data_IF_370324508742
#
_entry.id   IF_370324508742
#
_cell.length_a   1.000
_cell.length_b   1.000
_cell.length_c   1.000
_cell.angle_alpha   90.00
_cell.angle_beta   90.00
_cell.angle_gamma   90.00
#
_symmetry.space_group_name_H-M   'P 1'
#
loop_
_entity.id
_entity.type
_entity.pdbx_description
1 polymer ?
#
# COMPACT_ATOMS: atom_id res chain seq x y z
N UNK A 1 -2.23 6.55 -16.37
CA UNK A 1 -1.66 7.05 -15.03
C UNK A 1 -3.19 7.23 -14.05
N UNK A 2 -2.89 7.07 -12.98
CA UNK A 2 -3.80 7.32 -11.83
C UNK A 2 -3.64 8.06 -11.29
N UNK A 3 -4.16 9.58 -11.61
CA UNK A 3 -4.20 10.95 -10.40
C UNK A 3 -4.61 10.70 -9.14
N UNK A 4 -3.82 10.92 -7.88
CA UNK A 4 -4.28 10.64 -6.44
C UNK A 4 -4.84 11.80 -6.36
N UNK A 5 -5.97 12.24 -5.85
CA UNK A 5 -6.39 13.71 -5.68
C UNK A 5 -6.03 13.93 -4.01
N UNK A 6 -5.22 13.04 -3.46
CA UNK A 6 -4.74 13.09 -2.07
C UNK A 6 -3.61 13.72 -2.03
N UNK A 7 -2.93 14.29 -3.31
CA UNK A 7 -1.60 15.02 -3.45
C UNK A 7 -2.19 16.16 -3.44
N UNK A 8 -3.27 17.24 -3.57
CA UNK A 8 -3.67 18.41 -3.96
C UNK A 8 -3.88 19.22 -2.43
N UNK A 9 -3.66 20.34 -2.63
CA UNK A 9 -4.50 21.35 -1.93
C UNK A 9 -5.00 22.30 -2.47
N UNK A 10 -5.89 22.50 -3.66
CA UNK A 10 -6.64 22.61 -4.70
C UNK A 10 -6.70 21.85 -5.60
N UNK A 11 -8.11 21.46 -5.85
CA UNK A 11 -9.12 20.86 -6.27
C UNK A 11 -9.04 21.20 -8.01
N UNK A 12 -8.88 22.13 -8.03
CA UNK A 12 -8.60 22.82 -9.83
C UNK A 12 -7.55 22.16 -10.25
N UNK A 13 -6.29 22.20 -9.25
CA UNK A 13 -4.81 21.77 -9.92
C UNK A 13 -5.09 20.57 -10.44
N UNK A 14 -6.10 19.64 -9.18
CA UNK A 14 -5.97 17.75 -9.58
C UNK A 14 -7.15 18.15 -10.59
N UNK A 15 -8.21 18.80 -10.67
CA UNK A 15 -8.77 18.68 -12.12
C UNK A 15 -8.22 19.07 -13.53
N UNK A 16 -7.43 20.41 -13.31
CA UNK A 16 -6.53 20.42 -14.65
C UNK A 16 -5.23 19.64 -14.79
N UNK A 17 -4.72 19.00 -13.70
CA UNK A 17 -3.48 17.33 -14.41
C UNK A 17 -4.56 16.69 -14.34
N UNK A 18 -5.69 15.78 -13.99
CA UNK A 18 -6.46 14.98 -14.98
C UNK A 18 -7.10 15.20 -15.91
N UNK A 19 -6.87 16.46 -16.50
CA UNK A 19 -7.40 16.74 -17.12
C UNK A 19 -6.15 16.39 -18.75
N UNK A 20 -5.21 16.88 -18.41
CA UNK A 20 -3.92 17.02 -19.17
C UNK A 20 -3.41 15.87 -19.35
N UNK A 21 -3.60 14.49 -17.90
CA UNK A 21 -2.66 13.55 -17.94
C UNK A 21 -3.83 12.50 -18.66
N UNK A 22 -5.29 12.68 -18.82
CA UNK A 22 -6.22 11.57 -19.33
C UNK A 22 -5.73 11.02 -20.76
N UNK A 23 -5.78 9.92 -21.18
CA UNK A 23 -4.94 9.10 -22.22
C UNK A 23 -6.16 9.47 -23.07
N UNK A 24 -6.35 10.57 -23.62
CA UNK A 24 -6.76 10.24 -25.14
C UNK A 24 -6.86 12.43 -25.00
N UNK A 25 -6.27 12.82 -26.27
CA UNK A 25 -6.01 14.21 -26.48
C UNK A 25 -7.83 14.34 -26.88
N UNK A 26 -8.26 13.96 -26.53
CA UNK A 26 -10.26 13.95 -27.21
C UNK A 26 -10.64 15.42 -26.95
N UNK A 27 -10.55 16.15 -28.19
CA UNK A 27 -11.77 17.28 -28.09
C UNK A 27 -12.98 17.02 -27.41
N UNK A 28 -13.48 17.90 -27.13
CA UNK A 28 -14.81 17.67 -25.82
C UNK A 28 -14.60 17.19 -23.97
N UNK A 29 -12.93 16.60 -24.04
CA UNK A 29 -13.22 16.01 -22.40
C UNK A 29 -13.67 16.87 -21.70
N UNK A 30 -13.75 18.37 -21.41
CA UNK A 30 -13.59 19.08 -20.89
C UNK A 30 -15.31 19.56 -20.53
N UNK A 31 -16.05 19.19 -21.99
CA UNK A 31 -17.43 19.20 -22.16
C UNK A 31 -17.93 18.15 -21.45
N UNK A 32 -17.60 16.97 -21.62
CA UNK A 32 -17.97 15.87 -21.04
C UNK A 32 -17.89 15.82 -19.67
N UNK A 33 -16.77 16.74 -19.10
CA UNK A 33 -16.61 16.71 -17.73
C UNK A 33 -17.89 17.34 -17.05
N UNK A 34 -17.76 18.77 -17.54
CA UNK A 34 -18.84 19.75 -17.24
C UNK A 34 -20.18 18.91 -17.58
N UNK A 35 -20.41 18.38 -18.50
CA UNK A 35 -22.14 17.44 -18.25
C UNK A 35 -21.86 16.23 -17.33
N UNK A 36 -20.61 15.62 -16.91
CA UNK A 36 -21.18 14.90 -15.64
C UNK A 36 -20.99 15.11 -14.52
N UNK A 37 -20.15 17.13 -14.15
CA UNK A 37 -20.28 17.25 -12.75
C UNK A 37 -21.50 18.42 -13.31
N UNK A 38 -23.36 17.85 -14.09
CA UNK A 38 -24.01 18.63 -14.01
C UNK A 38 -24.11 20.55 -14.19
N UNK A 39 -23.09 20.51 -14.75
CA UNK A 39 -22.97 21.93 -15.52
C UNK A 39 -22.73 22.41 -16.57
N UNK A 40 -22.67 23.62 -17.00
CA UNK A 40 -22.47 24.02 -18.48
C UNK A 40 -20.58 24.39 -18.59
N UNK A 41 -20.02 23.85 -20.04
CA UNK A 41 -18.93 23.95 -19.80
C UNK A 41 -18.63 25.34 -19.70
N UNK A 42 -19.18 26.29 -19.94
CA UNK A 42 -18.35 27.79 -19.41
C UNK A 42 -17.90 27.86 -18.15
N UNK A 43 -19.51 27.59 -17.22
CA UNK A 43 -19.38 27.30 -15.64
C UNK A 43 -18.19 26.56 -15.17
N UNK A 44 -17.60 25.44 -15.89
CA UNK A 44 -16.56 24.57 -15.85
C UNK A 44 -15.00 25.35 -15.84
N UNK A 45 -15.00 26.47 -17.21
CA UNK A 45 -14.13 26.83 -17.27
C UNK A 45 -13.59 27.97 -16.21
N UNK A 46 -15.22 28.79 -16.07
CA UNK A 46 -14.48 29.51 -14.79
C UNK A 46 -13.91 28.97 -13.53
N UNK A 47 -14.53 27.63 -12.96
CA UNK A 47 -14.03 27.06 -12.03
C UNK A 47 -12.35 26.95 -12.21
N UNK A 48 -12.14 26.33 -13.40
CA UNK A 48 -10.74 25.95 -13.46
C UNK A 48 -10.06 27.08 -13.61
N UNK A 49 -10.16 28.12 -13.76
CA UNK A 49 -9.75 29.59 -13.95
C UNK A 49 -9.72 30.15 -12.23
N UNK A 50 -10.11 29.46 -11.14
CA UNK A 50 -10.48 30.15 -9.95
C UNK A 50 -11.76 30.92 -9.66
N UNK A 51 -12.39 31.28 -10.71
CA UNK A 51 -13.54 32.37 -10.44
C UNK A 51 -14.91 31.87 -10.02
N UNK A 52 -14.77 30.63 -9.83
CA UNK A 52 -16.00 30.04 -9.35
C UNK A 52 -15.67 28.95 -8.33
N UNK A 53 -16.66 28.12 -7.80
CA UNK A 53 -16.42 26.97 -7.07
C UNK A 53 -17.53 25.57 -7.38
N UNK A 54 -17.59 24.72 -7.79
CA UNK A 54 -18.38 23.54 -7.29
C UNK A 54 -19.14 23.65 -6.06
N UNK A 55 -20.98 23.71 -6.48
CA UNK A 55 -21.47 22.93 -5.39
C UNK A 55 -21.20 21.28 -4.92
N UNK A 56 -21.58 21.18 -3.79
CA UNK A 56 -21.71 20.00 -2.99
C UNK A 56 -21.80 18.68 -3.94
N UNK A 57 -23.14 18.77 -4.79
CA UNK A 57 -23.73 17.85 -5.57
C UNK A 57 -23.07 17.80 -7.31
N UNK A 58 -22.63 18.91 -7.30
CA UNK A 58 -22.03 19.06 -8.47
C UNK A 58 -20.47 18.23 -8.36
N UNK A 59 -19.80 18.01 -6.97
CA UNK A 59 -18.43 17.51 -6.69
C UNK A 59 -19.01 16.53 -6.99
N UNK A 60 -19.76 15.83 -6.14
CA UNK A 60 -20.20 14.68 -5.68
C UNK A 60 -20.68 13.50 -7.11
N UNK A 61 -21.41 14.47 -7.79
CA UNK A 61 -21.21 14.06 -9.53
C UNK A 61 -20.21 13.72 -10.28
N UNK A 62 -19.09 14.50 -10.13
CA UNK A 62 -17.76 14.38 -11.18
C UNK A 62 -17.33 13.15 -10.02
N UNK A 63 -17.79 12.77 -9.12
CA UNK A 63 -16.82 11.07 -8.40
C UNK A 63 -16.39 10.11 -9.61
N UNK A 64 -18.15 9.54 -10.11
CA UNK A 64 -17.96 8.02 -10.90
C UNK A 64 -17.39 8.92 -12.38
N UNK A 65 -17.33 9.58 -12.90
CA UNK A 65 -16.85 10.48 -13.95
C UNK A 65 -15.22 10.19 -13.71
N UNK A 66 -14.47 11.10 -12.83
CA UNK A 66 -13.28 11.06 -12.42
C UNK A 66 -12.73 9.42 -11.80
N UNK A 67 -13.30 8.50 -11.69
CA UNK A 67 -13.24 7.51 -11.01
C UNK A 67 -12.79 7.38 -9.77
N UNK A 68 -13.04 8.18 -8.96
CA UNK A 68 -12.73 8.53 -7.38
C UNK A 68 -13.43 7.12 -7.05
N UNK A 69 -12.72 6.45 -5.76
CA UNK A 69 -13.22 5.52 -4.55
C UNK A 69 -14.17 6.43 -3.89
N UNK A 70 -14.74 5.90 -2.60
CA UNK A 70 -15.87 6.92 -1.74
C UNK A 70 -15.27 8.04 -0.74
N UNK A 71 -13.88 7.48 -0.78
CA UNK A 71 -12.49 8.31 0.53
C UNK A 71 -11.82 9.07 -0.63
N UNK A 72 -11.88 9.17 -1.77
CA UNK A 72 -11.49 10.61 -2.63
C UNK A 72 -12.27 10.90 -3.00
N UNK A 73 -13.84 10.78 -2.78
CA UNK A 73 -14.58 11.91 -3.40
C UNK A 73 -14.91 12.33 -1.50
N UNK A 74 -14.78 12.08 -0.90
CA UNK A 74 -14.77 12.66 0.59
C UNK A 74 -13.98 13.89 0.86
N UNK A 75 -12.72 13.25 0.26
CA UNK A 75 -11.38 14.18 0.32
C UNK A 75 -11.90 15.68 -0.83
N UNK A 76 -12.12 15.49 -2.16
CA UNK A 76 -12.66 16.11 -2.74
C UNK A 76 -13.44 17.17 -2.56
N UNK A 77 -14.38 16.60 -1.80
CA UNK A 77 -15.52 17.54 -1.24
C UNK A 77 -14.50 18.91 -0.22
N UNK A 78 -13.68 17.69 0.66
CA UNK A 78 -13.64 18.36 1.87
C UNK A 78 -12.70 20.00 1.46
N UNK A 79 -11.58 19.15 0.06
CA UNK A 79 -10.85 20.16 -1.06
C UNK A 79 -11.71 21.41 -1.13
N UNK A 80 -12.61 21.45 -2.17
CA UNK A 80 -13.52 22.51 -2.44
C UNK A 80 -14.45 23.22 -1.23
N UNK A 81 -14.78 21.93 0.14
CA UNK A 81 -15.47 23.45 1.11
C UNK A 81 -13.85 23.99 1.89
N UNK A 82 -12.68 23.56 1.70
CA UNK A 82 -11.36 24.59 2.44
C UNK A 82 -11.69 25.53 1.78
N UNK A 83 -11.61 25.57 0.17
CA UNK A 83 -11.98 26.38 -0.85
C UNK A 83 -12.79 27.59 -0.76
N UNK A 84 -14.32 26.78 -0.41
CA UNK A 84 -15.20 27.74 -0.25
C UNK A 84 -15.01 28.49 0.90
N UNK A 85 -14.56 27.88 1.75
CA UNK A 85 -14.54 28.64 3.27
C UNK A 85 -14.11 29.81 3.50
N UNK A 86 -14.92 31.05 3.72
CA UNK A 86 -14.44 32.51 3.94
C UNK A 86 -13.68 32.87 5.18
N UNK A 87 -14.42 31.92 5.98
CA UNK A 87 -13.79 32.79 7.63
C UNK A 87 -12.56 31.71 7.69
N UNK A 88 -11.58 32.17 8.80
CA UNK A 88 -10.19 31.31 8.86
C UNK A 88 -10.28 30.14 9.88
N UNK A 89 -11.44 30.25 11.20
CA UNK A 89 -11.41 29.03 11.54
C UNK A 89 -12.55 28.04 11.36
N UNK A 90 -13.52 28.19 10.06
CA UNK A 90 -13.82 27.13 9.24
C UNK A 90 -12.44 26.43 7.90
N UNK A 91 -11.78 27.64 7.59
CA UNK A 91 -10.54 26.60 6.95
C UNK A 91 -9.75 25.95 7.58
N UNK A 92 -9.57 26.10 8.74
CA UNK A 92 -9.39 25.50 10.00
C UNK A 92 -9.28 24.03 10.28
N UNK A 93 -10.79 24.13 10.38
CA UNK A 93 -11.66 23.14 10.39
C UNK A 93 -11.79 21.71 9.38
N UNK A 94 -12.03 22.12 8.13
CA UNK A 94 -11.65 21.65 7.07
C UNK A 94 -9.87 21.26 6.98
N UNK A 95 -9.27 21.98 7.21
CA UNK A 95 -7.85 21.34 7.24
C UNK A 95 -7.28 20.49 8.02
N UNK A 96 -8.22 20.39 9.18
CA UNK A 96 -7.86 19.26 10.91
C UNK A 96 -8.42 17.74 9.82
N UNK A 97 -9.70 17.93 9.09
CA UNK A 97 -10.60 16.61 8.69
C UNK A 97 -9.58 16.09 7.77
N UNK A 98 -8.98 16.79 6.44
CA UNK A 98 -8.40 16.54 5.54
C UNK A 98 -7.45 15.88 6.05
N UNK A 99 -6.48 17.00 7.01
CA UNK A 99 -5.52 16.13 7.80
C UNK A 99 -5.66 14.45 8.36
N UNK A 100 -6.80 14.31 9.01
CA UNK A 100 -6.93 13.39 9.76
C UNK A 100 -7.21 12.52 8.71
N UNK A 101 -8.04 12.49 7.53
CA UNK A 101 -8.07 11.74 6.26
C UNK A 101 -7.04 11.19 5.73
N UNK A 102 -6.01 12.04 5.86
CA UNK A 102 -4.49 11.69 5.11
C UNK A 102 -4.39 10.75 6.21
N UNK A 103 -4.03 10.72 7.54
CA UNK A 103 -3.68 10.56 8.13
C UNK A 103 -4.39 8.80 8.12
N UNK A 104 -5.03 8.52 8.67
CA UNK A 104 -6.24 7.56 8.48
C UNK A 104 -5.86 6.53 7.09
N UNK A 105 -5.53 7.58 6.13
CA UNK A 105 -5.26 6.61 4.38
C UNK A 105 -3.73 6.09 4.92
N UNK A 106 -3.11 6.68 5.85
CA UNK A 106 -1.34 5.91 5.87
C UNK A 106 -1.15 4.97 7.31
N UNK A 107 -2.73 4.99 8.05
CA UNK A 107 -2.70 3.51 8.94
C UNK A 107 -3.02 2.51 8.02
N UNK A 108 -1.76 1.86 7.21
CA UNK A 108 -2.09 0.70 6.26
C UNK A 108 -2.76 -0.52 7.00
N UNK A 109 -3.12 -0.41 8.32
CA UNK A 109 -3.52 -1.30 9.16
C UNK A 109 -4.99 -1.61 8.71
N UNK A 110 -5.89 -0.48 8.15
CA UNK A 110 -7.15 -0.87 8.07
C UNK A 110 -7.45 -1.42 6.62
N UNK A 111 -6.30 -0.86 5.55
CA UNK A 111 -6.58 -1.70 4.45
C UNK A 111 -5.97 -2.99 3.99
N UNK A 112 -5.33 -3.54 4.83
CA UNK A 112 -4.56 -4.73 4.98
C UNK A 112 -5.30 -5.91 5.31
N UNK A 113 -6.61 -5.53 6.28
CA UNK A 113 -7.24 -6.47 7.31
C UNK A 113 -7.39 -7.87 7.11
N UNK A 114 -6.75 -9.10 6.94
CA UNK A 114 -6.86 -10.34 6.75
C UNK A 114 -7.64 -10.88 8.39
N UNK A 115 -9.09 -11.37 7.89
CA UNK A 115 -9.42 -11.96 8.58
C UNK A 115 -9.50 -12.98 9.79
N UNK A 116 -8.74 -13.30 9.74
CA UNK A 116 -8.10 -14.61 10.91
C UNK A 116 -6.93 -14.15 11.49
N UNK A 117 -6.73 -14.47 12.56
CA UNK A 117 -5.67 -14.11 14.11
C UNK A 117 -5.49 -15.56 14.13
N UNK A 118 -4.21 -15.89 14.25
CA UNK A 118 -3.92 -17.04 15.12
C UNK A 118 -3.74 -16.68 16.87
N UNK A 119 -3.47 -17.09 17.27
CA UNK A 119 -3.74 -17.12 18.94
C UNK A 119 -2.15 -16.31 19.61
N UNK A 120 -2.02 -15.20 20.57
CA UNK A 120 -0.98 -14.61 20.72
C UNK A 120 0.63 -15.76 20.91
N UNK A 121 0.42 -16.76 21.59
CA UNK A 121 1.50 -17.86 21.18
C UNK A 121 1.99 -18.20 19.92
N UNK A 122 1.04 -18.45 19.16
CA UNK A 122 1.21 -19.02 17.92
C UNK A 122 1.86 -17.82 17.33
N UNK A 123 1.34 -16.54 17.27
CA UNK A 123 2.32 -15.08 16.73
C UNK A 123 3.66 -15.11 16.93
N UNK A 124 3.81 -15.65 18.51
CA UNK A 124 5.14 -15.38 19.13
C UNK A 124 6.27 -16.83 18.66
N UNK A 125 5.79 -17.76 18.36
CA UNK A 125 6.52 -19.09 17.32
C UNK A 125 6.51 -18.32 15.72
N UNK A 126 5.47 -18.06 15.17
CA UNK A 126 5.67 -17.62 14.13
C UNK A 126 6.70 -16.01 13.63
N UNK A 127 6.32 -15.05 14.37
CA UNK A 127 7.85 -13.76 14.04
C UNK A 127 9.03 -14.33 14.90
N UNK A 128 8.98 -15.55 15.62
CA UNK A 128 10.36 -15.81 16.21
C UNK A 128 11.65 -15.71 15.74
N UNK A 129 11.86 -15.92 14.15
CA UNK A 129 12.72 -15.87 13.14
C UNK A 129 12.47 -15.69 11.99
N UNK A 130 13.06 -15.22 11.11
CA UNK A 130 12.77 -14.58 9.80
C UNK A 130 12.18 -15.82 8.79
N UNK A 131 12.60 -16.95 8.65
CA UNK A 131 12.47 -18.37 8.39
C UNK A 131 11.50 -18.62 8.48
N UNK A 132 10.69 -18.48 9.09
CA UNK A 132 9.32 -19.39 9.79
C UNK A 132 8.46 -18.45 8.54
N UNK A 133 8.09 -17.14 8.39
CA UNK A 133 7.12 -16.40 7.35
C UNK A 133 7.74 -17.21 5.80
N UNK A 134 9.18 -17.29 5.77
CA UNK A 134 9.75 -17.41 4.28
C UNK A 134 9.32 -18.47 4.46
N UNK A 135 9.67 -20.13 5.10
CA UNK A 135 8.70 -20.70 4.56
C UNK A 135 7.86 -20.80 4.51
N UNK A 136 6.70 -20.19 5.18
CA UNK A 136 5.12 -20.45 4.90
C UNK A 136 4.80 -19.82 3.76
N UNK A 137 6.07 -19.04 3.31
CA UNK A 137 5.77 -18.17 1.34
C UNK A 137 6.02 -19.28 0.63
N UNK A 138 7.20 -19.53 1.06
CA UNK A 138 7.74 -20.80 -0.26
C UNK A 138 7.07 -21.79 -0.53
N UNK A 139 6.53 -22.80 0.56
CA UNK A 139 5.53 -23.92 0.36
C UNK A 139 4.63 -23.31 -1.22
N UNK A 140 4.11 -22.18 -1.00
CA UNK A 140 2.96 -21.92 -2.10
C UNK A 140 3.99 -22.11 -3.59
N UNK A 141 5.37 -22.05 -3.35
CA UNK A 141 5.89 -22.58 -4.99
C UNK A 141 6.09 -23.53 -4.80
N UNK A 142 5.63 -24.36 -6.01
CA UNK A 142 6.01 -26.40 -6.24
C UNK A 142 6.67 -26.70 -5.93
N UNK A 143 8.74 -25.94 -6.15
CA UNK A 143 9.67 -26.42 -6.19
C UNK A 143 10.11 -26.59 -4.29
N UNK A 144 9.42 -25.92 -3.91
CA UNK A 144 10.18 -25.97 -1.81
C UNK A 144 8.71 -26.34 -1.18
N UNK A 145 8.11 -27.42 -1.73
CA UNK A 145 6.79 -28.21 -1.20
C UNK A 145 7.46 -29.29 -0.50
N UNK A 146 8.74 -29.79 0.19
CA UNK A 146 9.63 -30.68 0.36
C UNK A 146 10.52 -30.12 1.16
N UNK A 147 10.83 -30.77 2.80
CA UNK A 147 11.48 -30.20 3.86
C UNK A 147 13.14 -30.03 3.48
N UNK A 148 13.68 -31.46 2.50
CA UNK A 148 15.12 -31.42 1.71
C UNK A 148 15.15 -29.87 0.99
N UNK A 149 14.16 -29.64 0.11
CA UNK A 149 14.25 -28.92 -1.13
C UNK A 149 14.81 -27.36 -0.33
N UNK A 150 13.74 -27.47 0.98
CA UNK A 150 13.49 -26.30 1.84
C UNK A 150 14.74 -26.22 2.50
N UNK A 151 15.93 -27.18 3.06
CA UNK A 151 16.56 -26.93 4.03
C UNK A 151 17.59 -26.75 2.77
N UNK A 152 17.96 -27.60 1.90
CA UNK A 152 18.95 -27.15 0.44
C UNK A 152 18.98 -25.47 0.35
N UNK A 153 18.18 -24.91 0.07
CA UNK A 153 17.76 -23.37 -0.88
C UNK A 153 18.13 -22.78 0.50
N UNK A 154 18.02 -22.70 1.61
CA UNK A 154 17.55 -21.84 3.08
C UNK A 154 18.97 -22.02 3.65
N UNK A 155 20.21 -23.15 3.08
CA UNK A 155 20.90 -23.78 3.90
C UNK A 155 20.75 -23.36 5.38
N UNK A 156 19.79 -24.17 6.04
CA UNK A 156 18.98 -24.70 7.06
C UNK A 156 19.14 -25.98 7.58
N UNK A 157 19.65 -26.49 8.45
CA UNK A 157 19.39 -28.17 8.77
C UNK A 157 18.09 -28.53 8.79
N UNK A 158 17.51 -29.45 8.69
CA UNK A 158 16.37 -30.70 8.08
C UNK A 158 16.14 -30.36 9.23
N UNK A 159 16.26 -30.52 10.44
CA UNK A 159 15.78 -30.91 12.18
C UNK A 159 14.63 -29.18 11.91
N UNK A 160 15.55 -28.06 11.33
CA UNK A 160 15.11 -26.85 12.28
C UNK A 160 14.03 -26.81 11.45
N UNK A 161 13.66 -26.81 9.68
CA UNK A 161 12.65 -26.89 8.65
C UNK A 161 11.73 -27.76 9.71
N UNK A 162 12.31 -29.14 9.74
CA UNK A 162 10.81 -29.97 10.03
C UNK A 162 10.21 -29.11 11.12
N UNK A 163 10.74 -28.73 12.50
CA UNK A 163 10.10 -28.36 13.29
C UNK A 163 9.25 -27.14 13.02
N UNK A 164 9.73 -26.40 11.90
CA UNK A 164 9.02 -24.86 11.65
C UNK A 164 7.96 -25.97 10.46
N UNK A 165 7.62 -26.83 9.94
CA UNK A 165 6.68 -27.39 9.09
C UNK A 165 5.52 -28.02 10.21
N UNK A 166 6.25 -28.37 10.90
CA UNK A 166 5.25 -29.27 12.13
C UNK A 166 4.54 -27.91 12.77
N UNK A 167 5.28 -26.90 12.88
CA UNK A 167 4.79 -25.36 13.86
C UNK A 167 3.42 -25.19 13.09
N UNK A 168 3.22 -25.06 11.56
CA UNK A 168 2.77 -24.66 10.71
C UNK A 168 1.68 -25.34 10.62
N UNK A 169 1.76 -26.21 10.09
CA UNK A 169 0.66 -27.49 10.30
C UNK A 169 -0.54 -27.25 11.64
N UNK A 170 0.63 -27.57 12.92
CA UNK A 170 -0.35 -27.59 13.90
C UNK A 170 -1.29 -26.32 14.37
N UNK A 171 -0.60 -25.04 13.40
CA UNK A 171 -1.48 -23.74 13.28
C UNK A 171 -2.72 -23.71 12.37
N UNK A 172 -2.64 -24.58 11.36
CA UNK A 172 -3.61 -25.12 10.02
C UNK A 172 -3.04 -24.15 8.56
N UNK A 173 -1.71 -23.48 9.37
CA UNK A 173 -1.60 -22.54 7.95
C UNK A 173 -1.11 -23.12 6.35
N UNK A 174 -0.46 -24.56 7.29
CA UNK A 174 0.00 -25.56 6.01
C UNK A 174 -0.96 -26.61 6.08
N UNK A 175 -0.67 -27.76 4.90
CA UNK A 175 -1.56 -28.81 5.20
C UNK A 175 -0.56 -29.94 4.48
N UNK A 176 -0.21 -31.11 4.83
CA UNK A 176 0.80 -32.20 4.25
C UNK A 176 -0.23 -33.37 3.40
N UNK A 177 0.12 -33.26 2.17
CA UNK A 177 -0.10 -34.30 1.62
C UNK A 177 0.74 -35.35 0.86
N UNK A 178 1.01 -36.27 1.06
CA UNK A 178 1.84 -37.22 0.91
C UNK A 178 3.62 -36.81 0.94
N UNK A 179 4.67 -36.74 0.11
CA UNK A 179 5.82 -35.96 0.47
C UNK A 179 5.67 -34.63 0.40
N UNK A 180 4.18 -33.78 0.45
CA UNK A 180 4.16 -32.38 0.12
C UNK A 180 3.60 -31.93 1.35
N UNK A 181 4.16 -30.16 1.40
CA UNK A 181 3.33 -29.57 2.02
C UNK A 181 2.40 -28.41 1.29
N UNK A 182 1.78 -27.78 1.62
CA UNK A 182 0.68 -27.10 0.59
C UNK A 182 0.45 -26.58 1.61
N UNK A 183 0.05 -24.89 1.33
CA UNK A 183 -0.33 -23.83 1.87
C UNK A 183 -2.13 -23.61 1.98
N UNK A 184 -2.10 -23.53 3.17
CA UNK A 184 -3.75 -22.86 3.44
C UNK A 184 -3.87 -21.57 2.98
N UNK A 185 -5.16 -20.90 2.64
CA UNK A 185 -5.44 -19.61 2.23
C UNK A 185 -5.68 -18.51 3.36
N UNK A 186 -4.27 -18.87 4.32
CA UNK A 186 -4.70 -18.06 5.76
C UNK A 186 -3.45 -16.94 5.15
N UNK A 187 -4.00 -15.46 5.16
CA UNK A 187 -3.28 -14.14 5.53
C UNK A 187 -2.46 -13.91 6.47
N UNK A 188 -1.45 -13.91 6.98
CA UNK A 188 -0.99 -13.63 8.64
C UNK A 188 -0.57 -11.98 8.37
N UNK A 189 -1.18 -11.15 8.94
CA UNK A 189 -1.17 -9.69 8.89
C UNK A 189 -0.95 -9.24 10.55
N UNK A 190 0.48 -8.84 10.52
CA UNK A 190 0.96 -8.07 12.24
C UNK A 190 0.56 -6.41 11.97
N UNK A 191 -0.27 -6.22 12.97
CA UNK A 191 -0.88 -4.64 13.07
C UNK A 191 0.16 -4.06 13.52
N UNK A 192 0.56 -2.69 13.12
CA UNK A 192 1.51 -2.03 14.24
C UNK A 192 1.27 -1.70 15.87
N UNK A 193 0.05 -2.42 16.38
CA UNK A 193 -0.33 -2.36 17.55
C UNK A 193 0.60 -3.82 18.27
N UNK A 194 0.80 -4.52 17.44
CA UNK A 194 0.77 -5.88 17.73
C UNK A 194 2.21 -5.86 18.66
N UNK A 195 3.06 -5.99 19.98
CA UNK A 195 3.88 -6.54 20.76
C UNK A 195 5.22 -6.89 20.10
N UNK A 196 4.65 -7.86 18.97
CA UNK A 196 5.86 -8.60 18.29
C UNK A 196 5.78 -7.67 16.96
N UNK A 197 5.46 -6.20 16.70
CA UNK A 197 5.97 -5.96 15.23
C UNK A 197 7.58 -5.60 15.43
N UNK A 198 8.23 -4.67 16.30
CA UNK A 198 9.52 -4.85 16.28
C UNK A 198 10.08 -5.65 16.35
N UNK A 199 10.14 -7.11 16.91
CA UNK A 199 10.61 -8.14 16.36
C UNK A 199 10.91 -8.80 14.88
N UNK A 200 9.57 -8.47 14.57
CA UNK A 200 9.41 -9.03 12.80
C UNK A 200 10.21 -8.03 12.22
N UNK A 201 10.55 -6.62 12.74
CA UNK A 201 10.90 -5.57 11.68
C UNK A 201 12.19 -5.91 11.73
N UNK A 202 13.32 -6.14 13.07
CA UNK A 202 14.22 -6.60 13.65
C UNK A 202 14.64 -8.14 12.61
N UNK A 203 13.72 -9.35 12.49
CA UNK A 203 13.92 -9.85 11.52
C UNK A 203 14.27 -9.79 10.08
N UNK A 204 13.24 -8.72 9.24
CA UNK A 204 13.98 -8.52 8.12
C UNK A 204 15.15 -8.18 7.70
N UNK A 205 15.53 -7.10 8.89
CA UNK A 205 16.65 -5.63 8.82
C UNK A 205 17.95 -6.88 8.90
N UNK A 206 17.78 -8.02 9.69
CA UNK A 206 18.95 -9.16 9.69
C UNK A 206 18.91 -9.63 8.26
N UNK A 207 17.99 -9.80 7.36
CA UNK A 207 17.84 -10.23 6.34
C UNK A 207 18.39 -9.66 5.47
N UNK A 208 18.32 -8.25 5.21
CA UNK A 208 18.31 -7.23 4.99
C UNK A 208 20.17 -6.90 4.73
N UNK A 209 20.61 -7.03 6.01
CA UNK A 209 21.90 -7.03 6.41
C UNK A 209 22.98 -8.47 5.58
N UNK A 210 22.16 -9.73 5.61
CA UNK A 210 22.94 -10.80 5.09
C UNK A 210 22.83 -10.37 3.29
N UNK A 211 21.98 -9.84 3.42
CA UNK A 211 21.80 -9.63 1.31
C UNK A 211 22.66 -8.48 1.47
N UNK A 212 22.95 -7.52 1.67
CA UNK A 212 24.11 -6.41 1.55
C UNK A 212 25.66 -6.66 1.92
N UNK A 213 25.43 -8.02 2.94
CA UNK A 213 27.02 -8.83 2.92
C UNK A 213 27.55 -9.58 1.69
N UNK A 214 26.02 -9.61 0.40
CA UNK A 214 26.00 -11.03 -0.36
C UNK A 214 26.20 -10.40 -1.74
N UNK A 215 26.89 -9.34 -2.12
CA UNK A 215 26.28 -8.49 -3.21
C UNK A 215 26.57 -8.81 -4.52
N UNK A 216 27.26 -9.76 -4.70
CA UNK A 216 27.65 -10.56 -5.80
C UNK A 216 27.04 -11.68 -6.60
N UNK A 217 26.09 -12.53 -5.41
CA UNK A 217 25.49 -13.25 -5.63
C UNK A 217 23.64 -13.12 -6.59
N UNK A 218 23.60 -11.87 -6.53
CA UNK A 218 22.07 -11.39 -7.01
C UNK A 218 22.14 -9.91 -7.41
N UNK A 219 23.28 -8.83 -7.89
CA UNK A 219 22.68 -7.77 -8.92
C UNK A 219 21.81 -7.47 -9.51
N UNK A 220 21.37 -8.39 -10.58
CA UNK A 220 20.04 -9.01 -11.52
C UNK A 220 18.76 -8.41 -11.04
N UNK A 221 18.37 -8.91 -9.60
CA UNK A 221 17.45 -9.37 -8.97
C UNK A 221 17.24 -8.76 -7.36
N UNK A 222 18.57 -7.55 -7.36
CA UNK A 222 18.28 -7.01 -5.72
C UNK A 222 18.68 -5.31 -6.39
N UNK A 223 17.62 -4.50 -5.38
CA UNK A 223 17.66 -3.54 -5.22
C UNK A 223 17.88 -2.54 -3.82
N UNK A 224 19.17 -2.00 -3.54
CA UNK A 224 19.14 -1.55 -2.62
C UNK A 224 19.34 0.21 -2.47
N UNK A 225 18.60 0.80 -1.58
CA UNK A 225 18.54 2.35 -2.13
C UNK A 225 18.77 2.72 -0.32
N UNK A 226 19.55 3.49 -0.31
CA UNK A 226 19.33 4.60 0.95
C UNK A 226 19.59 6.09 0.38
N UNK A 227 18.72 6.97 1.32
CA UNK A 227 19.13 8.55 1.17
C UNK A 227 18.91 9.09 2.97
N UNK A 228 19.66 10.14 2.76
CA UNK A 228 18.71 11.20 4.41
C UNK A 228 18.64 12.01 3.44
N UNK A 229 17.73 12.72 3.61
CA UNK A 229 17.09 14.34 3.07
C UNK A 229 16.45 15.20 4.05
N UNK A 230 16.44 16.11 4.11
CA UNK A 230 15.52 17.21 4.61
C UNK A 230 14.24 17.68 3.05
N UNK A 231 12.93 17.59 3.96
CA UNK A 231 11.93 18.06 3.28
C UNK A 231 10.86 18.72 4.31
N UNK A 232 9.66 19.17 3.08
CA UNK A 232 8.80 19.92 4.24
C UNK A 232 7.70 18.75 4.81
N UNK A 233 7.38 19.51 5.66
CA UNK A 233 5.79 18.30 6.33
C UNK A 233 4.91 18.43 5.12
N UNK A 234 4.33 18.38 4.22
CA UNK A 234 3.51 18.18 3.33
C UNK A 234 4.27 17.43 2.06
N UNK A 235 5.89 17.32 1.92
CA UNK A 235 6.59 16.79 1.21
C UNK A 235 6.41 15.39 1.80
N UNK A 236 6.99 15.14 3.30
CA UNK A 236 6.48 14.37 4.13
C UNK A 236 5.46 13.29 3.88
N UNK A 237 4.28 13.69 3.77
CA UNK A 237 2.88 13.59 3.42
C UNK A 237 2.60 12.65 2.26
N UNK A 238 3.07 13.70 1.16
CA UNK A 238 3.48 12.80 -0.15
C UNK A 238 4.39 11.48 -0.26
N UNK A 239 5.31 12.24 0.07
CA UNK A 239 5.92 10.44 -0.21
C UNK A 239 5.56 9.17 1.00
N UNK A 240 5.18 9.24 1.93
CA UNK A 240 4.03 8.28 2.71
C UNK A 240 3.17 7.85 1.97
N UNK A 241 2.48 8.57 0.90
CA UNK A 241 1.36 8.37 -0.02
C UNK A 241 2.05 7.65 -0.90
N UNK A 242 3.09 8.07 -1.50
CA UNK A 242 3.54 7.44 -2.60
C UNK A 242 4.21 6.09 -2.49
N UNK A 243 4.37 5.90 -0.88
CA UNK A 243 4.94 4.39 -0.69
C UNK A 243 4.07 3.08 -0.36
N UNK A 244 2.70 4.27 -0.12
CA UNK A 244 1.39 3.21 -0.01
C UNK A 244 0.77 2.81 -1.08
N UNK A 245 1.08 3.94 -1.94
CA UNK A 245 0.54 3.44 -3.96
C UNK A 245 1.43 2.41 -4.41
N UNK A 246 3.00 2.43 -3.86
CA UNK A 246 3.59 1.62 -4.85
C UNK A 246 3.37 0.25 -4.25
N UNK A 247 2.89 -0.01 -2.60
CA UNK A 247 2.80 -1.55 -1.89
C UNK A 247 1.07 -1.65 -2.48
N UNK A 248 0.26 -1.21 -2.54
CA UNK A 248 -0.87 -1.17 -3.35
C UNK A 248 -0.50 -1.88 -4.76
N UNK A 249 0.13 -1.26 -5.58
CA UNK A 249 0.45 -1.58 -6.99
C UNK A 249 1.32 -3.02 -6.97
N UNK A 250 1.66 -3.25 -6.21
CA UNK A 250 2.90 -4.39 -5.68
C UNK A 250 1.84 -5.39 -6.05
N UNK A 251 0.94 -5.64 -4.79
CA UNK A 251 0.66 -6.12 -4.52
C UNK A 251 -0.60 -6.86 -5.69
N UNK A 252 -1.31 -5.89 -6.64
CA UNK A 252 -2.39 -6.01 -7.31
C UNK A 252 -1.07 -7.18 -9.41
N UNK A 253 0.43 -6.49 -8.82
CA UNK A 253 0.91 -7.18 -9.57
C UNK A 253 1.77 -8.15 -9.55
N UNK A 254 1.55 -9.08 -8.44
CA UNK A 254 2.15 -10.08 -7.70
C UNK A 254 0.66 -11.13 -8.07
N UNK A 255 -0.29 -10.99 -7.63
CA UNK A 255 -1.48 -11.34 -7.80
C UNK A 255 -2.03 -12.47 -8.73
N UNK A 256 -1.44 -11.66 -9.93
CA UNK A 256 -1.79 -11.97 -11.62
C UNK A 256 -0.31 -13.46 -11.89
N UNK A 257 0.44 -13.47 -11.00
CA UNK A 257 1.34 -14.71 -11.88
C UNK A 257 1.44 -15.20 -10.63
N UNK A 258 1.77 -16.58 -11.73
CA UNK A 258 2.66 -17.76 -10.73
C UNK A 258 3.84 -17.41 -10.36
N UNK A 259 3.94 -18.00 -9.05
CA UNK A 259 4.64 -17.84 -7.96
C UNK A 259 6.43 -18.87 -7.99
N UNK A 260 7.26 -17.86 -8.51
CA UNK A 260 8.41 -18.65 -9.07
C UNK A 260 9.83 -18.20 -8.12
N UNK A 261 9.64 -17.19 -7.57
CA UNK A 261 10.51 -16.65 -6.90
C UNK A 261 10.12 -16.24 -5.43
N UNK A 262 11.16 -15.63 -4.35
CA UNK A 262 10.71 -15.23 -3.21
C UNK A 262 11.47 -13.62 -3.23
N UNK A 263 10.82 -12.98 -2.55
CA UNK A 263 11.59 -11.73 -2.42
C UNK A 263 11.35 -10.97 -1.31
N UNK A 264 12.06 -10.83 -0.27
CA UNK A 264 11.56 -9.69 0.54
C UNK A 264 11.48 -8.21 0.17
N UNK A 265 10.52 -7.26 0.30
CA UNK A 265 10.65 -6.21 -0.14
C UNK A 265 10.31 -5.16 1.73
N UNK A 266 11.21 -4.38 2.26
CA UNK A 266 11.14 -3.25 3.51
C UNK A 266 11.04 -2.20 2.79
N UNK A 267 10.52 -1.60 3.68
CA UNK A 267 10.53 -0.02 3.38
C UNK A 267 10.58 0.58 5.09
N UNK A 268 11.60 1.65 5.01
CA UNK A 268 12.08 2.75 6.58
C UNK A 268 11.86 4.11 5.74
N UNK A 269 10.63 4.73 6.31
CA UNK A 269 10.63 5.96 6.42
C UNK A 269 10.63 6.74 7.79
N UNK A 270 11.75 7.12 8.37
CA UNK A 270 11.49 7.79 9.42
C UNK A 270 12.37 9.32 10.17
N UNK A 271 12.13 10.04 10.89
CA UNK A 271 12.67 11.12 10.98
C UNK A 271 14.20 10.61 12.11
N UNK A 272 15.29 11.49 11.64
CA UNK A 272 16.11 11.57 12.59
C UNK A 272 15.76 11.71 14.04
#
# INVERSE_FOLDING_TARGET
MHVSILNYKDYREFLRTWIETYPAGRKGLKKALALACACQPAYLTRILKKDAHLSLEQAYACGPFLKLSSDEVDFFILLIQFDRAATAPLKRFFLEKMNRMLTDQLTLEKKLQSKKHIRLSEQEQYYRSWYVAVIHVMVTIPQFRTADALAHYLNLPLREIQSVLDFLQSCRLIEKKDHQYLPKKVRLHLGSSSPLIQRNHMNWRIKTLEALQNLRASEDKTLHYSSVFTASEQDLLNLKQMIVDLLQRTEKTIDVSPAHLVHCLHIDFFPI
#
